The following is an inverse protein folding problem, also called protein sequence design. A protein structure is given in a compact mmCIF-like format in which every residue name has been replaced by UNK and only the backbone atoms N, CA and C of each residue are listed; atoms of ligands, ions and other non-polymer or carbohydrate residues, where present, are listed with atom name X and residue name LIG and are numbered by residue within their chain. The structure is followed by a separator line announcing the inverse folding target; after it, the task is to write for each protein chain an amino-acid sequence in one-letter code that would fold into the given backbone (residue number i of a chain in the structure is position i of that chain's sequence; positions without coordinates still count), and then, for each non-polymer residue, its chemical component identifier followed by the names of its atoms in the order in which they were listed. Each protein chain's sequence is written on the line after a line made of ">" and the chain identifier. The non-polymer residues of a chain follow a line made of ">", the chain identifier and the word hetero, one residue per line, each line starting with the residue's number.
data_IF_655353688995
#
_entry.id   IF_655353688995
#
_cell.length_a   1.000
_cell.length_b   1.000
_cell.length_c   1.000
_cell.angle_alpha   90.00
_cell.angle_beta   90.00
_cell.angle_gamma   90.00
#
_symmetry.space_group_name_H-M   'P 1'
#
loop_
_entity.id
_entity.type
_entity.pdbx_description
1 polymer ?
#
# COMPACT_ATOMS: atom_id res chain seq x y z
N UNK A 1 -7.89 10.02 -30.03
CA UNK A 1 -8.61 8.42 -29.67
C UNK A 1 -7.46 7.81 -28.60
N UNK A 2 -7.90 7.93 -27.79
CA UNK A 2 -7.39 6.54 -26.61
C UNK A 2 -8.40 5.69 -26.19
N UNK A 3 -7.28 4.80 -26.97
CA UNK A 3 -8.63 3.19 -26.36
C UNK A 3 -8.30 2.72 -25.33
N UNK A 4 -9.76 2.62 -24.77
CA UNK A 4 -10.35 2.48 -23.43
C UNK A 4 -9.46 1.24 -23.28
N UNK A 5 -8.32 1.33 -22.23
CA UNK A 5 -7.50 0.11 -21.67
C UNK A 5 -8.77 -0.86 -21.09
N UNK A 6 -8.56 -2.26 -21.29
CA UNK A 6 -9.33 -3.21 -20.72
C UNK A 6 -8.94 -3.60 -19.73
N UNK A 7 -9.21 -3.33 -18.27
CA UNK A 7 -8.74 -3.41 -17.18
C UNK A 7 -7.83 -5.04 -17.35
N UNK A 8 -6.77 -5.42 -17.50
CA UNK A 8 -6.12 -7.24 -18.06
C UNK A 8 -5.23 -7.26 -16.59
N UNK A 9 -5.99 -8.18 -16.10
CA UNK A 9 -5.61 -9.23 -15.02
C UNK A 9 -5.02 -10.37 -15.00
N UNK A 10 -3.74 -11.14 -14.38
CA UNK A 10 -3.23 -11.85 -14.69
C UNK A 10 -3.01 -12.55 -13.69
N UNK A 11 -3.02 -13.72 -13.31
CA UNK A 11 -2.95 -14.45 -12.05
C UNK A 11 -1.39 -15.62 -12.34
N UNK A 12 -0.70 -15.02 -11.37
CA UNK A 12 1.05 -15.54 -11.76
C UNK A 12 1.69 -16.24 -10.74
N UNK A 13 2.48 -17.42 -10.74
CA UNK A 13 3.31 -17.83 -9.85
C UNK A 13 4.25 -16.25 -8.59
N UNK A 14 4.17 -16.37 -7.69
CA UNK A 14 4.97 -15.07 -7.35
C UNK A 14 6.66 -14.91 -7.92
N UNK A 15 7.24 -16.43 -8.33
CA UNK A 15 8.46 -16.17 -8.62
C UNK A 15 8.49 -15.95 -9.97
N UNK A 16 6.87 -16.40 -11.34
CA UNK A 16 7.72 -15.92 -12.49
C UNK A 16 7.39 -14.68 -12.46
N UNK A 17 6.46 -14.00 -11.38
CA UNK A 17 6.45 -12.15 -11.06
C UNK A 17 7.95 -11.75 -11.21
N UNK A 18 8.46 -12.39 -10.21
CA UNK A 18 9.78 -11.87 -9.76
C UNK A 18 11.31 -12.08 -11.03
N UNK A 19 11.05 -13.21 -11.86
CA UNK A 19 11.61 -13.37 -12.99
C UNK A 19 11.30 -12.42 -14.03
N UNK A 20 10.22 -11.80 -14.16
CA UNK A 20 10.09 -10.88 -15.14
C UNK A 20 10.27 -9.68 -14.51
N UNK A 21 10.57 -9.35 -13.53
CA UNK A 21 11.11 -7.99 -12.96
C UNK A 21 12.50 -8.21 -13.19
N UNK A 22 13.45 -9.18 -12.88
CA UNK A 22 14.91 -9.50 -12.88
C UNK A 22 14.95 -9.33 -14.48
N UNK A 23 14.20 -10.04 -15.67
CA UNK A 23 14.67 -9.70 -16.79
C UNK A 23 14.06 -8.35 -17.33
N UNK A 24 13.18 -7.51 -17.00
CA UNK A 24 13.05 -6.16 -16.80
C UNK A 24 14.94 -5.57 -16.74
N UNK A 25 14.98 -5.56 -15.45
CA UNK A 25 15.82 -5.22 -14.65
C UNK A 25 17.51 -5.41 -15.51
N UNK A 26 17.15 -6.08 -15.84
CA UNK A 26 18.63 -6.79 -17.13
C UNK A 26 18.82 -5.64 -18.52
N UNK A 27 17.33 -5.95 -18.95
CA UNK A 27 16.86 -5.11 -20.31
C UNK A 27 17.17 -3.87 -19.96
N UNK A 28 17.01 -2.99 -19.13
CA UNK A 28 17.07 -1.97 -18.66
C UNK A 28 18.68 -1.45 -18.95
N UNK A 29 19.40 -2.26 -18.25
CA UNK A 29 21.16 -1.76 -17.91
C UNK A 29 21.12 -1.67 -16.75
N UNK A 30 19.57 -1.66 -16.05
CA UNK A 30 19.83 -1.09 -14.41
C UNK A 30 20.27 -1.87 -13.36
N UNK A 31 21.40 -1.47 -13.06
CA UNK A 31 22.12 -1.97 -11.84
C UNK A 31 21.45 -2.26 -10.61
N UNK A 32 21.59 -3.90 -10.40
CA UNK A 32 20.57 -4.14 -9.12
C UNK A 32 21.11 -3.08 -8.45
N UNK A 33 20.24 -3.31 -7.29
CA UNK A 33 20.40 -2.73 -6.05
C UNK A 33 21.10 -3.04 -5.07
N UNK A 34 22.00 -2.42 -4.58
CA UNK A 34 23.35 -2.94 -4.00
C UNK A 34 23.11 -3.51 -2.10
N UNK A 35 21.64 -3.27 -2.37
CA UNK A 35 21.18 -4.59 -1.05
C UNK A 35 20.90 -5.84 -1.25
N UNK A 36 22.15 -6.80 -1.16
CA UNK A 36 21.25 -8.13 -1.87
C UNK A 36 20.69 -8.34 -0.33
N UNK A 37 19.30 -8.31 -0.62
CA UNK A 37 17.92 -9.20 -0.31
C UNK A 37 18.94 -10.59 -1.22
N UNK A 38 18.29 -11.88 -0.40
CA UNK A 38 18.33 -13.01 -1.33
C UNK A 38 17.96 -13.04 -2.04
N UNK A 39 18.39 -13.56 -3.28
CA UNK A 39 17.78 -13.49 -4.85
C UNK A 39 16.66 -14.76 -4.59
N UNK A 40 15.36 -14.44 -4.54
CA UNK A 40 14.46 -15.63 -4.50
C UNK A 40 14.53 -16.94 -5.44
N UNK A 41 15.19 -16.47 -7.18
CA UNK A 41 15.49 -16.71 -8.01
C UNK A 41 16.87 -17.48 -8.31
N UNK A 42 18.05 -17.44 -7.44
CA UNK A 42 19.27 -17.61 -7.35
C UNK A 42 19.50 -19.54 -6.95
N UNK A 43 18.22 -19.37 -5.60
CA UNK A 43 18.63 -21.20 -5.71
C UNK A 43 17.00 -22.11 -6.61
N UNK A 44 16.93 -21.83 -7.62
CA UNK A 44 16.12 -22.49 -8.59
C UNK A 44 16.40 -23.55 -9.38
N UNK A 45 15.92 -24.43 -9.27
CA UNK A 45 16.33 -25.93 -9.92
C UNK A 45 15.96 -25.17 -11.76
N UNK A 46 16.35 -26.16 -12.74
CA UNK A 46 15.90 -25.55 -14.14
C UNK A 46 14.87 -26.33 -14.66
N UNK A 47 14.15 -26.69 -13.88
CA UNK A 47 13.20 -27.18 -14.00
C UNK A 47 12.19 -26.86 -13.70
N UNK A 48 12.23 -25.74 -12.05
CA UNK A 48 11.57 -24.81 -11.53
C UNK A 48 11.80 -23.57 -12.98
N UNK A 49 12.96 -23.10 -12.82
CA UNK A 49 13.17 -22.13 -13.75
C UNK A 49 12.33 -21.99 -15.51
N UNK A 50 12.19 -23.46 -15.84
CA UNK A 50 11.98 -23.48 -17.08
C UNK A 50 9.92 -23.63 -17.00
N UNK A 51 9.54 -24.21 -16.03
CA UNK A 51 8.23 -23.90 -15.55
C UNK A 51 8.19 -22.48 -15.24
N UNK A 52 8.42 -21.72 -14.38
CA UNK A 52 8.49 -20.45 -14.42
C UNK A 52 8.44 -19.42 -15.67
N UNK A 53 9.33 -19.94 -16.69
CA UNK A 53 9.01 -19.26 -18.04
C UNK A 53 8.18 -19.57 -19.23
N UNK A 54 7.34 -20.85 -18.44
CA UNK A 54 6.54 -21.42 -19.62
C UNK A 54 5.39 -20.59 -19.26
N UNK A 55 4.94 -20.50 -17.49
CA UNK A 55 3.93 -19.42 -17.08
C UNK A 55 4.11 -18.50 -17.45
N UNK A 56 5.07 -17.24 -18.15
CA UNK A 56 5.59 -15.98 -18.66
C UNK A 56 5.28 -15.74 -20.36
N UNK A 57 5.25 -17.05 -20.62
CA UNK A 57 5.05 -17.50 -22.07
C UNK A 57 3.51 -17.49 -22.23
N UNK A 58 3.05 -18.31 -21.41
CA UNK A 58 1.43 -18.44 -21.55
C UNK A 58 0.87 -17.36 -21.57
N UNK A 59 0.98 -16.27 -20.65
CA UNK A 59 0.65 -14.89 -19.74
C UNK A 59 0.80 -13.78 -21.05
N UNK A 60 1.42 -14.27 -22.09
CA UNK A 60 2.27 -13.18 -23.14
C UNK A 60 3.09 -12.17 -22.42
N UNK A 61 4.02 -12.46 -21.25
CA UNK A 61 5.24 -11.46 -20.56
C UNK A 61 6.09 -11.94 -21.67
N UNK A 62 6.12 -12.58 -22.14
CA UNK A 62 7.61 -13.13 -22.54
C UNK A 62 7.15 -13.42 -24.36
N UNK A 63 8.08 -13.22 -25.26
CA UNK A 63 7.85 -14.21 -26.60
C UNK A 63 8.25 -15.54 -26.43
N UNK A 64 8.52 -15.93 -28.10
CA UNK A 64 9.16 -17.02 -28.06
C UNK A 64 10.70 -17.40 -27.73
N UNK A 65 11.17 -16.53 -27.91
CA UNK A 65 12.94 -16.31 -27.62
C UNK A 65 12.72 -15.99 -26.20
N UNK A 66 11.88 -16.33 -25.40
CA UNK A 66 11.81 -15.52 -23.82
C UNK A 66 12.13 -14.51 -23.17
N UNK A 67 12.28 -13.78 -24.25
CA UNK A 67 12.78 -12.23 -24.20
C UNK A 67 11.15 -11.24 -23.74
N UNK A 68 10.93 -10.52 -22.80
CA UNK A 68 9.95 -9.87 -22.33
C UNK A 68 9.44 -9.25 -22.97
N UNK A 69 8.03 -9.29 -23.84
CA UNK A 69 7.39 -8.19 -24.84
C UNK A 69 7.21 -7.04 -24.42
N UNK A 70 7.67 -6.00 -26.04
CA UNK A 70 7.73 -4.44 -26.08
C UNK A 70 6.28 -4.00 -24.64
N UNK A 71 5.64 -4.53 -24.62
CA UNK A 71 4.11 -3.78 -24.23
C UNK A 71 4.49 -4.17 -22.36
N UNK A 72 4.84 -5.51 -22.40
CA UNK A 72 5.76 -5.68 -20.87
C UNK A 72 7.07 -5.14 -20.37
N UNK A 73 7.73 -5.06 -21.18
CA UNK A 73 8.62 -4.14 -21.08
C UNK A 73 8.38 -2.68 -20.45
N UNK A 74 7.83 -1.90 -21.39
CA UNK A 74 7.50 -0.53 -20.92
C UNK A 74 6.42 -0.47 -19.63
N UNK A 75 6.11 -1.14 -19.30
CA UNK A 75 4.95 -1.86 -17.99
C UNK A 75 6.15 -1.72 -17.23
N UNK A 76 6.60 -2.41 -16.94
CA UNK A 76 8.01 -2.55 -15.99
C UNK A 76 8.84 -1.75 -15.87
N UNK A 77 9.36 -1.18 -17.32
CA UNK A 77 9.92 -0.16 -16.50
C UNK A 77 9.43 1.26 -16.12
N UNK A 78 8.26 1.68 -16.69
CA UNK A 78 6.96 2.72 -16.02
C UNK A 78 7.07 2.18 -14.28
N UNK A 79 6.71 0.90 -13.95
CA UNK A 79 6.43 0.61 -12.92
C UNK A 79 7.57 0.86 -12.14
N UNK A 80 8.90 0.41 -12.31
CA UNK A 80 9.69 0.53 -11.69
C UNK A 80 10.18 2.10 -11.27
N UNK A 81 10.08 3.21 -11.97
CA UNK A 81 9.92 4.75 -12.35
C UNK A 81 8.72 5.19 -11.64
N UNK A 82 7.87 4.21 -10.87
CA UNK A 82 6.66 5.41 -10.93
C UNK A 82 6.86 6.17 -9.74
N UNK A 83 6.53 7.83 -9.97
CA UNK A 83 6.67 8.40 -9.05
C UNK A 83 5.68 8.16 -7.44
N UNK A 84 4.33 8.11 -7.96
CA UNK A 84 3.49 7.20 -6.66
C UNK A 84 3.51 5.97 -6.45
N UNK A 85 3.64 5.46 -5.18
CA UNK A 85 3.68 3.84 -4.90
C UNK A 85 2.58 4.01 -3.95
N UNK A 86 1.49 2.84 -3.52
CA UNK A 86 0.54 3.20 -2.78
C UNK A 86 0.67 1.29 -2.23
N UNK A 87 0.48 1.12 -0.69
CA UNK A 87 0.35 -0.29 -0.36
C UNK A 87 -0.91 -0.02 0.79
N UNK A 88 -1.27 -1.59 0.57
CA UNK A 88 -2.39 -1.52 1.22
C UNK A 88 -1.96 -2.86 1.77
N UNK A 89 -2.31 -2.74 2.66
CA UNK A 89 -2.60 -4.11 3.92
C UNK A 89 -4.10 -4.06 4.70
N UNK A 90 -4.94 -5.39 4.22
CA UNK A 90 -6.19 -5.72 4.54
C UNK A 90 -5.98 -6.65 5.15
N UNK A 91 -6.66 -7.45 6.51
CA UNK A 91 -6.58 -8.70 7.15
C UNK A 91 -7.97 -8.55 7.72
N UNK A 92 -8.63 -9.85 7.54
CA UNK A 92 -9.49 -10.61 7.84
C UNK A 92 -9.74 -12.15 8.11
N UNK A 93 -10.46 -12.54 9.32
CA UNK A 93 -10.48 -14.21 8.93
C UNK A 93 -9.51 -14.66 9.22
N UNK A 94 -8.35 -15.16 9.42
CA UNK A 94 -6.86 -15.44 9.33
C UNK A 94 -6.76 -15.03 8.04
N UNK A 95 -6.96 -14.25 7.24
CA UNK A 95 -6.30 -14.13 6.22
C UNK A 95 -6.10 -12.62 6.03
N UNK A 96 -4.37 -12.41 5.42
CA UNK A 96 -3.64 -10.42 4.90
C UNK A 96 -3.75 -10.83 3.60
N UNK A 97 -4.46 -10.00 2.79
CA UNK A 97 -3.74 -9.24 1.68
C UNK A 97 -2.97 -8.21 1.45
N UNK A 98 -2.10 -8.44 1.07
CA UNK A 98 -0.89 -7.26 0.90
C UNK A 98 -1.33 -6.73 -1.05
N UNK A 99 -1.65 -5.40 -1.12
CA UNK A 99 -1.64 -5.07 -2.65
C UNK A 99 -0.68 -3.48 -2.88
N UNK A 100 0.10 -3.72 -3.59
CA UNK A 100 0.84 -3.04 -4.03
C UNK A 100 0.70 -2.29 -5.33
N UNK A 101 0.44 -0.76 -5.10
CA UNK A 101 -0.32 -0.04 -6.37
C UNK A 101 1.00 1.02 -6.99
N UNK A 102 1.38 1.18 -7.98
CA UNK A 102 2.45 2.08 -8.91
C UNK A 102 1.60 2.49 -9.90
N UNK A 103 1.51 3.96 -9.36
CA UNK A 103 1.21 4.69 -10.79
C UNK A 103 1.75 5.62 -11.64
N UNK A 104 1.95 6.05 -12.76
CA UNK A 104 2.62 6.73 -13.83
C UNK A 104 1.98 7.03 -14.60
N UNK A 105 2.20 8.37 -15.29
CA UNK A 105 1.17 8.64 -16.24
C UNK A 105 -0.41 7.99 -16.60
N UNK A 106 -1.10 8.45 -16.18
CA UNK A 106 -2.67 8.12 -16.32
C UNK A 106 -3.27 6.55 -16.18
N UNK A 107 -1.49 5.87 -16.16
CA UNK A 107 -1.83 4.04 -15.60
C UNK A 107 -1.34 3.87 -14.81
N UNK A 108 -1.66 2.32 -14.15
CA UNK A 108 -1.10 1.93 -12.92
C UNK A 108 -0.82 0.06 -12.92
N UNK A 109 -0.32 -0.07 -12.27
CA UNK A 109 -0.31 -1.50 -12.10
C UNK A 109 -0.18 -2.04 -10.70
N UNK A 110 -0.74 -3.17 -10.46
CA UNK A 110 -1.46 -3.66 -8.69
C UNK A 110 -0.93 -4.64 -9.18
N UNK A 111 -0.26 -5.37 -7.38
CA UNK A 111 -0.08 -6.54 -7.52
C UNK A 111 -0.84 -6.66 -5.98
N UNK A 112 -1.50 -7.79 -6.04
CA UNK A 112 -2.39 -8.26 -5.34
C UNK A 112 -1.70 -9.64 -4.55
N UNK A 113 -1.30 -10.25 -3.24
CA UNK A 113 -0.90 -11.49 -2.87
C UNK A 113 -1.72 -11.51 -1.49
N UNK A 114 -1.92 -12.88 -1.66
CA UNK A 114 -2.32 -12.95 0.01
C UNK A 114 -1.90 -13.85 1.15
N UNK A 115 -2.12 -13.96 2.16
CA UNK A 115 -1.25 -14.72 3.17
C UNK A 115 -2.15 -15.51 4.08
N UNK A 116 -1.69 -16.34 4.60
CA UNK A 116 -2.58 -17.27 6.27
C UNK A 116 -1.75 -16.91 7.23
N UNK A 117 -2.59 -15.68 8.04
CA UNK A 117 -1.70 -15.23 9.35
C UNK A 117 -2.80 -15.67 10.65
N UNK A 118 -1.52 -15.38 11.75
CA UNK A 118 -2.03 -16.17 12.78
C UNK A 118 -2.03 -15.09 13.81
N UNK A 119 -2.73 -14.27 14.52
CA UNK A 119 -2.81 -13.75 15.56
C UNK A 119 -2.29 -14.54 16.91
N UNK A 120 -0.95 -14.06 17.75
CA UNK A 120 -0.97 -14.51 18.75
C UNK A 120 -1.66 -13.72 20.00
N UNK A 121 -1.59 -14.24 21.12
CA UNK A 121 -2.31 -13.90 22.46
C UNK A 121 -1.53 -12.50 23.06
N UNK A 122 -0.33 -12.26 22.33
CA UNK A 122 -0.01 -10.92 22.32
C UNK A 122 -0.12 -9.97 21.17
N UNK A 123 -1.24 -10.39 21.04
CA UNK A 123 -1.57 -9.07 19.68
C UNK A 123 -0.57 -8.89 18.28
N UNK A 124 0.76 -9.80 18.56
CA UNK A 124 1.38 -9.81 16.85
C UNK A 124 1.21 -10.76 16.07
N UNK A 125 0.82 -10.91 15.03
CA UNK A 125 0.49 -11.45 13.65
C UNK A 125 1.72 -12.12 13.42
N UNK A 126 1.28 -13.30 13.24
CA UNK A 126 2.55 -14.06 12.63
C UNK A 126 1.90 -15.06 11.03
N UNK A 127 2.92 -14.65 10.11
CA UNK A 127 2.96 -15.66 8.76
C UNK A 127 3.15 -16.68 9.17
N UNK A 128 1.77 -18.17 8.91
CA UNK A 128 1.78 -19.13 8.44
C UNK A 128 2.29 -19.61 7.44
N UNK A 129 1.70 -19.32 6.26
CA UNK A 129 1.78 -19.35 5.02
C UNK A 129 2.09 -17.82 3.75
N UNK A 130 2.95 -17.96 2.91
CA UNK A 130 2.18 -16.79 1.62
C UNK A 130 1.88 -18.03 0.97
N UNK A 131 0.66 -17.05 0.32
CA UNK A 131 0.21 -17.91 -1.00
C UNK A 131 0.99 -17.48 -2.61
N UNK A 132 1.29 -18.41 -3.12
CA UNK A 132 2.19 -18.60 -3.96
C UNK A 132 1.86 -17.83 -5.36
N UNK A 133 0.49 -17.82 -5.46
CA UNK A 133 0.20 -16.54 -6.56
C UNK A 133 0.06 -15.33 -6.53
N UNK A 134 -0.25 -14.57 -6.95
CA UNK A 134 -0.59 -13.54 -6.90
C UNK A 134 -1.04 -13.01 -8.67
N UNK A 135 -2.34 -11.82 -8.24
CA UNK A 135 -2.85 -11.26 -9.16
C UNK A 135 -2.08 -9.84 -9.60
N UNK A 136 -1.93 -9.64 -10.95
CA UNK A 136 -1.26 -8.41 -11.31
C UNK A 136 -1.99 -7.90 -12.27
N UNK A 137 -2.61 -6.86 -12.13
CA UNK A 137 -3.84 -5.84 -12.93
C UNK A 137 -3.04 -4.84 -13.43
N UNK A 138 -3.24 -4.74 -14.60
CA UNK A 138 -3.02 -3.44 -15.24
C UNK A 138 -4.06 -2.71 -15.53
N UNK A 139 -4.50 -0.78 -15.23
CA UNK A 139 -5.41 -0.53 -14.83
C UNK A 139 -5.12 0.77 -15.11
N UNK A 140 -6.29 1.92 -15.55
CA UNK A 140 -6.16 3.12 -16.18
C UNK A 140 -6.43 3.82 -14.50
N UNK A 141 -5.32 5.18 -14.18
CA UNK A 141 -5.38 5.59 -12.83
C UNK A 141 -6.83 5.85 -12.42
N UNK A 142 -7.97 6.40 -13.33
CA UNK A 142 -9.49 6.52 -12.68
C UNK A 142 -10.45 4.99 -12.53
N UNK A 143 -9.61 4.00 -12.68
CA UNK A 143 -9.90 2.76 -11.94
C UNK A 143 -9.64 2.36 -10.85
N UNK A 144 -8.68 3.03 -10.10
CA UNK A 144 -7.76 2.93 -8.50
C UNK A 144 -8.28 2.07 -7.66
N UNK A 145 -9.78 3.26 -7.70
CA UNK A 145 -10.68 2.49 -6.66
C UNK A 145 -11.14 1.27 -6.61
N UNK A 146 -11.82 0.88 -8.19
CA UNK A 146 -11.99 -0.56 -8.23
C UNK A 146 -11.13 -1.50 -7.87
N UNK A 147 -9.97 -1.34 -8.21
CA UNK A 147 -8.87 -2.29 -7.90
C UNK A 147 -8.22 -2.36 -6.46
N UNK A 148 -8.12 -1.45 -6.10
CA UNK A 148 -8.14 -1.01 -4.44
C UNK A 148 -9.01 -1.89 -3.52
N UNK A 149 -10.50 -1.49 -3.69
CA UNK A 149 -11.36 -2.35 -2.96
C UNK A 149 -11.87 -3.57 -3.61
N UNK A 150 -11.12 -4.31 -4.56
CA UNK A 150 -11.32 -5.57 -4.87
C UNK A 150 -10.20 -6.31 -3.67
N UNK A 151 -9.21 -5.66 -3.30
CA UNK A 151 -8.38 -5.88 -2.52
C UNK A 151 -9.04 -6.27 -0.66
N UNK A 152 -9.80 -5.40 -0.55
CA UNK A 152 -10.33 -5.61 0.80
C UNK A 152 -11.50 -6.64 1.08
N UNK A 153 -11.39 -6.54 2.19
CA UNK A 153 -12.53 -8.42 2.99
C UNK A 153 -13.90 -7.21 2.09
N UNK A 154 -14.84 -8.10 2.42
CA UNK A 154 -16.08 -7.86 1.25
C UNK A 154 -17.05 -7.49 2.35
N UNK A 155 -16.62 -6.65 2.94
CA UNK A 155 -17.62 -5.34 4.25
C UNK A 155 -17.83 -4.23 3.06
N UNK A 156 -19.36 -3.89 3.39
CA UNK A 156 -19.93 -2.66 2.67
C UNK A 156 -19.36 -1.79 3.42
N UNK A 157 -19.31 -1.69 4.38
CA UNK A 157 -18.25 -0.40 5.31
C UNK A 157 -16.97 0.07 4.36
N UNK A 158 -16.09 -0.64 4.35
CA UNK A 158 -14.61 -0.72 3.71
C UNK A 158 -15.23 -0.33 1.64
N UNK A 159 -15.63 -1.20 1.55
CA UNK A 159 -15.80 -1.40 -0.22
C UNK A 159 -17.07 0.03 -0.71
N UNK A 160 -17.74 0.71 0.01
CA UNK A 160 -18.77 1.19 -0.07
C UNK A 160 -17.89 2.68 -1.38
N UNK A 161 -18.41 3.43 -2.01
CA UNK A 161 -18.26 4.51 -2.75
C UNK A 161 -18.56 5.26 -2.64
N UNK A 162 -19.71 5.65 -1.96
CA UNK A 162 -20.98 6.59 -0.93
C UNK A 162 -19.56 7.72 -0.88
N UNK A 163 -20.26 9.44 -0.87
CA UNK A 163 -19.47 10.07 -0.20
C UNK A 163 -20.26 9.91 1.09
N UNK A 164 -19.09 10.24 1.81
CA UNK A 164 -19.84 10.29 3.22
C UNK A 164 -19.98 11.88 4.07
N UNK A 165 -20.75 12.25 4.75
CA UNK A 165 -20.64 13.37 5.36
C UNK A 165 -19.61 13.87 5.65
N UNK A 166 -19.46 15.26 5.99
CA UNK A 166 -18.36 15.90 7.01
C UNK A 166 -18.84 16.16 7.74
N UNK A 167 -18.97 14.98 8.64
CA UNK A 167 -19.72 15.64 9.98
C UNK A 167 -18.81 15.88 10.93
N UNK A 168 -18.87 16.19 11.90
CA UNK A 168 -17.56 16.66 13.10
C UNK A 168 -17.20 15.10 13.31
N UNK A 169 -15.67 14.98 13.39
CA UNK A 169 -15.00 14.31 13.76
C UNK A 169 -15.13 14.22 15.42
N UNK A 170 -15.93 13.38 15.76
CA UNK A 170 -15.70 12.58 17.44
C UNK A 170 -14.58 12.00 17.24
N UNK A 171 -13.78 12.40 18.55
CA UNK A 171 -12.44 11.66 18.78
C UNK A 171 -12.54 11.26 20.17
N UNK A 172 -12.64 9.82 20.21
CA UNK A 172 -12.38 8.62 20.80
C UNK A 172 -11.33 8.45 21.70
N UNK A 173 -10.96 9.05 22.74
CA UNK A 173 -9.32 8.89 23.21
C UNK A 173 -9.67 7.30 23.98
N UNK A 174 -8.54 6.18 23.67
CA UNK A 174 -8.88 4.99 24.43
C UNK A 174 -7.29 4.94 25.03
N UNK A 175 -7.66 4.50 26.19
CA UNK A 175 -6.59 3.63 27.22
C UNK A 175 -5.68 1.87 26.24
N UNK A 176 -5.00 2.02 26.69
CA UNK A 176 -4.44 0.36 26.38
C UNK A 176 -5.28 -0.72 26.30
N UNK A 177 -5.81 -0.27 27.59
CA UNK A 177 -7.13 -1.91 27.64
C UNK A 177 -8.17 -1.74 27.07
N UNK A 178 -8.56 -0.56 27.10
CA UNK A 178 -9.52 -0.36 25.55
C UNK A 178 -9.32 -0.89 24.48
N UNK A 179 -8.27 -0.21 23.79
CA UNK A 179 -7.65 -0.48 22.24
C UNK A 179 -7.51 -2.22 22.60
N UNK A 180 -6.67 -2.72 23.13
CA UNK A 180 -6.92 -4.67 23.33
C UNK A 180 -8.37 -4.77 22.87
N UNK A 181 -9.08 -4.18 24.26
CA UNK A 181 -10.58 -4.55 23.35
C UNK A 181 -11.45 -4.47 22.56
N UNK A 182 -11.19 -3.36 21.76
CA UNK A 182 -11.42 -3.02 20.10
C UNK A 182 -10.82 -4.36 19.55
N UNK A 183 -9.51 -4.35 19.56
CA UNK A 183 -8.87 -5.45 18.95
C UNK A 183 -9.10 -6.38 18.85
N UNK A 184 -10.03 -7.23 19.68
CA UNK A 184 -10.33 -8.69 19.83
C UNK A 184 -11.72 -8.24 19.46
N UNK A 185 -12.49 -7.40 19.18
CA UNK A 185 -13.53 -7.43 18.74
C UNK A 185 -13.52 -7.19 17.26
N UNK A 186 -12.30 -6.76 16.47
CA UNK A 186 -12.75 -6.41 15.32
C UNK A 186 -12.13 -7.69 14.47
N UNK A 187 -13.13 -7.46 13.39
CA UNK A 187 -13.87 -8.38 12.31
C UNK A 187 -12.52 -8.02 11.19
N UNK A 188 -12.17 -7.39 10.73
CA UNK A 188 -11.30 -6.66 10.35
C UNK A 188 -10.19 -5.06 10.15
N UNK A 189 -9.25 -4.98 9.46
CA UNK A 189 -8.09 -4.34 10.08
C UNK A 189 -7.40 -3.96 8.25
N UNK A 190 -7.40 -2.69 8.25
CA UNK A 190 -7.11 -2.00 6.86
C UNK A 190 -6.00 -0.85 6.79
N UNK A 191 -4.59 -1.14 6.59
CA UNK A 191 -3.54 -0.02 6.39
C UNK A 191 -3.53 0.36 5.30
N UNK A 192 -3.18 1.57 4.73
CA UNK A 192 -3.20 2.31 3.63
C UNK A 192 -1.80 3.30 3.43
N UNK A 193 -0.81 2.89 2.53
CA UNK A 193 0.54 3.80 2.81
C UNK A 193 0.34 4.48 1.03
N UNK A 194 0.32 5.70 1.08
CA UNK A 194 0.51 6.43 -0.02
C UNK A 194 2.03 7.05 0.41
N UNK A 195 2.91 6.94 -0.92
CA UNK A 195 4.34 7.89 -1.26
C UNK A 195 3.88 8.08 -2.14
N UNK A 196 5.29 9.72 -2.64
CA UNK A 196 5.09 10.25 -3.63
C UNK A 196 6.68 10.76 -3.80
N UNK A 197 7.25 10.63 -4.63
CA UNK A 197 9.08 11.12 -4.06
C UNK A 197 9.48 10.28 -5.55
N UNK A 198 10.82 11.27 -5.77
CA UNK A 198 11.60 10.60 -7.16
C UNK A 198 12.51 9.49 -6.33
N UNK A 199 12.41 8.27 -6.63
CA UNK A 199 12.94 6.81 -5.86
C UNK A 199 13.90 7.07 -7.55
N UNK A 200 15.17 7.30 -6.51
CA UNK A 200 16.47 6.95 -7.19
C UNK A 200 16.32 4.97 -7.69
N UNK A 201 16.68 4.82 -8.95
CA UNK A 201 16.84 3.24 -9.64
C UNK A 201 16.72 2.58 -8.68
N UNK A 202 17.67 2.35 -7.44
CA UNK A 202 17.34 1.54 -6.64
C UNK A 202 16.56 1.50 -5.22
N UNK A 203 15.41 2.02 -5.64
CA UNK A 203 14.11 1.79 -4.79
C UNK A 203 14.69 2.37 -3.49
N UNK A 204 15.38 2.98 -3.37
CA UNK A 204 16.01 3.57 -2.29
C UNK A 204 15.21 5.45 -1.74
N UNK A 205 14.90 6.17 -1.22
CA UNK A 205 14.32 7.46 -1.57
C UNK A 205 15.84 8.18 -1.16
N UNK A 206 15.79 8.89 -2.34
CA UNK A 206 17.14 9.90 -2.32
C UNK A 206 17.04 10.96 -0.97
N UNK A 207 18.26 10.18 -0.34
CA UNK A 207 18.74 10.87 1.08
C UNK A 207 18.41 12.25 0.81
N UNK A 208 17.92 12.80 1.35
CA UNK A 208 17.62 14.82 1.07
C UNK A 208 16.56 15.08 0.29
N UNK A 209 15.91 14.02 -0.64
CA UNK A 209 14.72 14.69 -1.39
C UNK A 209 13.45 14.82 -0.29
N UNK A 210 12.47 15.64 -0.45
CA UNK A 210 11.14 15.76 -0.07
C UNK A 210 10.41 14.25 -0.77
N UNK A 211 9.57 13.83 0.83
CA UNK A 211 9.09 12.33 0.19
C UNK A 211 7.75 13.12 0.94
N UNK A 212 6.62 12.92 -0.13
CA UNK A 212 5.28 12.94 0.45
C UNK A 212 5.25 11.37 1.00
N UNK A 213 4.21 11.19 2.19
CA UNK A 213 3.75 10.28 2.62
C UNK A 213 2.70 10.17 3.45
N UNK A 214 1.43 9.61 3.60
CA UNK A 214 0.59 9.75 4.12
C UNK A 214 0.44 7.77 4.47
N UNK A 215 -0.37 7.76 5.55
CA UNK A 215 -0.21 6.43 6.48
C UNK A 215 -1.50 6.45 7.28
N UNK A 216 -2.31 5.50 7.18
CA UNK A 216 -3.76 5.11 8.16
C UNK A 216 -4.00 3.77 8.00
N UNK A 217 -4.97 4.05 9.06
CA UNK A 217 -4.84 2.49 9.61
C UNK A 217 -6.31 2.91 9.95
N UNK A 218 -6.97 2.08 9.88
CA UNK A 218 -8.71 1.38 9.64
C UNK A 218 -9.01 -0.10 10.75
N UNK A 219 -10.02 0.02 11.86
CA UNK A 219 -10.34 -0.83 12.72
C UNK A 219 -11.88 -1.22 11.85
N UNK A 220 -12.23 -2.42 11.26
CA UNK A 220 -13.95 -2.21 11.42
C UNK A 220 -13.96 -3.49 12.64
N UNK A 221 -15.07 -2.52 13.24
CA UNK A 221 -15.86 -3.71 14.54
C UNK A 221 -17.19 -3.58 14.47
N UNK A 222 -17.78 -3.20 15.28
CA UNK A 222 -19.29 -3.21 14.74
C UNK A 222 -19.54 -1.72 13.94
N UNK A 223 -18.58 -1.42 13.91
CA UNK A 223 -18.93 -0.06 12.82
C UNK A 223 -16.81 0.31 12.88
N UNK A 224 -16.65 1.05 11.77
CA UNK A 224 -15.50 1.57 10.98
C UNK A 224 -15.08 2.81 11.77
N UNK A 225 -13.84 2.61 12.45
CA UNK A 225 -12.19 3.68 13.05
C UNK A 225 -11.83 3.62 12.44
N UNK A 226 -11.45 4.75 12.39
CA UNK A 226 -9.57 5.43 12.05
C UNK A 226 -8.66 5.55 13.22
N UNK A 227 -7.82 4.93 13.31
CA UNK A 227 -6.41 5.31 14.53
C UNK A 227 -6.16 6.26 13.94
N UNK A 228 -5.44 6.65 14.88
CA UNK A 228 -4.75 8.26 15.10
C UNK A 228 -3.44 8.03 16.54
N UNK A 229 -2.84 8.61 16.14
CA UNK A 229 -1.94 8.54 17.36
C UNK A 229 -1.99 10.29 17.44
N UNK A 230 -2.17 10.78 18.60
CA UNK A 230 -1.96 12.04 19.30
C UNK A 230 -0.74 12.39 19.89
N UNK A 231 0.53 13.43 19.01
CA UNK A 231 1.72 14.04 19.58
C UNK A 231 0.99 14.25 21.27
N UNK A 232 1.95 13.52 21.98
CA UNK A 232 1.85 14.43 23.62
C UNK A 232 2.56 15.23 23.46
N UNK A 233 1.15 16.24 23.76
CA UNK A 233 1.96 17.65 23.85
C UNK A 233 2.53 17.62 25.29
N UNK A 234 3.97 18.45 24.63
CA UNK A 234 5.33 18.44 25.48
C UNK A 234 4.99 20.04 25.94
N UNK A 235 4.51 19.94 27.40
CA UNK A 235 4.27 21.04 27.57
C UNK A 235 5.44 21.55 28.58
N UNK A 236 5.91 22.44 27.92
CA UNK A 236 7.05 23.06 28.56
C UNK A 236 6.60 23.46 30.55
N UNK A 237 7.31 23.27 31.34
CA UNK A 237 6.49 23.29 32.62
C UNK A 237 6.99 25.06 32.88
N UNK A 238 5.93 25.94 32.59
CA UNK A 238 5.37 27.12 33.20
C UNK A 238 5.09 26.89 34.76
N UNK A 239 5.79 27.27 35.78
CA UNK A 239 5.65 26.49 37.10
C UNK A 239 4.83 27.47 38.19
N UNK A 240 3.91 27.78 37.10
CA UNK A 240 3.26 28.71 38.13
C UNK A 240 1.61 27.62 38.49
N UNK A 241 1.65 27.18 39.67
CA UNK A 241 0.77 26.36 40.46
C UNK A 241 -0.88 26.71 40.33
N UNK A 242 -1.55 26.60 39.45
CA UNK A 242 -2.88 26.55 39.85
C UNK A 242 -3.63 25.12 39.08
N UNK A 243 -4.12 24.74 40.12
CA UNK A 243 -4.52 23.22 40.04
C UNK A 243 -5.92 23.28 40.01
N UNK A 244 -5.91 22.89 38.70
CA UNK A 244 -7.58 22.61 38.14
C UNK A 244 -7.96 20.91 38.04
N UNK A 245 -8.85 21.24 38.74
CA UNK A 245 -9.47 19.40 38.96
C UNK A 245 -10.27 19.01 37.76
N UNK A 246 -9.74 18.56 36.49
CA UNK A 246 -10.07 17.74 35.51
C UNK A 246 -9.24 17.45 34.28
N UNK A 247 -7.83 17.29 34.67
CA UNK A 247 -7.04 16.97 33.81
C UNK A 247 -6.82 16.06 33.48
N UNK A 248 -7.43 15.08 32.06
CA UNK A 248 -6.75 14.30 31.22
C UNK A 248 -5.11 14.11 31.81
N UNK A 249 -4.66 13.01 32.28
CA UNK A 249 -2.89 12.66 32.09
C UNK A 249 -2.23 12.99 31.17
N UNK A 250 -1.65 14.20 31.07
CA UNK A 250 -1.41 15.07 30.22
C UNK A 250 0.68 14.48 30.08
N UNK A 251 0.92 14.30 29.09
CA UNK A 251 2.12 13.80 29.02
C UNK A 251 2.72 12.37 27.75
N UNK A 252 1.61 11.90 27.38
CA UNK A 252 1.94 10.98 26.82
C UNK A 252 1.35 10.66 25.51
N UNK A 253 1.83 10.07 24.16
CA UNK A 253 0.82 10.07 22.78
C UNK A 253 -0.03 9.25 23.30
N UNK A 254 -1.00 9.62 22.60
CA UNK A 254 -2.69 8.89 23.02
C UNK A 254 -3.18 8.18 21.54
N UNK A 255 -3.70 7.49 21.71
CA UNK A 255 -4.48 6.74 20.95
C UNK A 255 -6.19 6.92 20.67
N UNK A 256 -6.72 7.69 19.74
CA UNK A 256 -7.86 8.24 19.06
C UNK A 256 -8.23 7.45 18.07
N UNK A 257 -9.93 6.83 18.66
CA UNK A 257 -10.23 6.33 17.75
C UNK A 257 -11.20 7.41 16.93
N UNK A 258 -11.68 7.50 15.41
CA UNK A 258 -12.64 8.01 15.24
C UNK A 258 -14.02 7.90 14.36
N UNK A 259 -14.63 7.75 14.62
CA UNK A 259 -15.95 6.90 13.57
C UNK A 259 -15.95 7.09 11.99
N UNK A 260 -15.95 6.36 11.68
CA UNK A 260 -16.05 6.35 10.01
C UNK A 260 -17.18 6.01 9.16
N UNK A 261 -17.78 6.84 8.33
CA UNK A 261 -18.91 6.10 7.51
C UNK A 261 -18.12 5.63 6.53
N UNK A 262 -19.29 4.59 5.80
CA UNK A 262 -19.25 3.66 4.41
C UNK A 262 -18.59 4.87 3.51
N UNK A 263 -17.27 4.26 2.74
CA UNK A 263 -16.51 5.31 1.25
C UNK A 263 -15.59 6.31 1.85
N UNK A 264 -15.45 6.02 3.42
CA UNK A 264 -14.56 7.20 3.72
C UNK A 264 -12.69 6.31 3.20
N UNK A 265 -12.92 5.52 3.13
CA UNK A 265 -11.56 4.89 2.53
C UNK A 265 -11.62 5.33 1.05
N UNK A 266 -12.45 5.43 0.07
CA UNK A 266 -12.76 5.55 -0.97
C UNK A 266 -11.93 7.13 -1.25
N UNK A 267 -12.70 8.23 -0.39
CA UNK A 267 -12.59 9.25 -0.23
C UNK A 267 -11.23 9.81 0.39
N UNK A 268 -10.35 9.06 1.04
CA UNK A 268 -9.16 9.41 1.85
C UNK A 268 -8.10 9.34 0.64
N UNK A 269 -8.83 7.88 -0.03
CA UNK A 269 -7.26 7.39 -1.11
C UNK A 269 -7.19 8.02 -2.32
N UNK A 270 -8.89 9.11 -2.81
CA UNK A 270 -8.46 10.09 -3.42
C UNK A 270 -8.07 11.32 -3.21
N UNK A 271 -8.18 11.53 -2.01
CA UNK A 271 -7.33 13.07 -1.19
C UNK A 271 -5.42 12.80 -1.08
N UNK A 272 -5.30 11.23 -0.82
CA UNK A 272 -4.19 11.07 -1.10
C UNK A 272 -3.15 11.15 -1.97
N UNK A 273 -3.77 10.32 -2.89
CA UNK A 273 -3.27 10.04 -4.50
C UNK A 273 -3.27 12.07 -4.90
N UNK A 274 -4.01 12.76 -4.97
CA UNK A 274 -4.55 13.92 -5.32
C UNK A 274 -3.00 15.02 -4.68
N UNK A 275 -3.29 14.61 -2.77
CA UNK A 275 -1.77 15.18 -2.54
C UNK A 275 -0.77 14.99 -2.71
N UNK A 276 -0.66 13.95 -3.47
CA UNK A 276 0.96 13.26 -3.46
C UNK A 276 0.90 13.84 -5.17
N UNK A 277 0.28 13.65 -6.06
CA UNK A 277 0.26 14.33 -7.60
C UNK A 277 0.63 16.15 -6.76
N UNK A 278 -0.16 16.58 -6.42
CA UNK A 278 0.50 18.17 -5.96
C UNK A 278 1.74 18.72 -5.83
N UNK A 279 2.19 17.93 -4.93
CA UNK A 279 3.64 17.57 -4.44
C UNK A 279 4.22 17.37 -5.53
N UNK A 280 4.01 16.19 -6.36
CA UNK A 280 4.93 15.90 -7.34
C UNK A 280 5.38 17.65 -8.45
N UNK A 281 4.23 18.10 -8.41
CA UNK A 281 4.21 19.06 -9.55
C UNK A 281 4.85 20.18 -8.94
N UNK A 282 4.63 20.56 -7.67
CA UNK A 282 5.34 21.38 -6.69
C UNK A 282 6.69 21.21 -6.79
N UNK A 283 7.35 20.16 -6.32
CA UNK A 283 8.84 19.49 -6.96
C UNK A 283 9.22 19.83 -8.10
N UNK A 284 8.51 19.59 -8.77
CA UNK A 284 9.05 19.92 -10.42
C UNK A 284 9.26 21.26 -10.88
N UNK A 285 7.92 21.95 -10.28
CA UNK A 285 8.51 23.63 -10.72
C UNK A 285 9.59 24.03 -9.68
N UNK A 286 9.87 24.04 -8.41
CA UNK A 286 10.80 24.13 -7.66
C UNK A 286 12.53 23.74 -8.43
N UNK A 287 12.77 22.71 -9.03
CA UNK A 287 13.72 22.07 -9.35
C UNK A 287 14.39 23.11 -10.92
N UNK A 288 13.45 23.37 -11.22
CA UNK A 288 13.45 24.29 -12.69
C UNK A 288 13.85 25.63 -12.37
N UNK A 289 13.86 26.30 -10.95
CA UNK A 289 14.48 27.65 -10.59
C UNK A 289 15.21 27.31 -9.80
N UNK A 290 16.51 26.66 -9.67
CA UNK A 290 17.76 26.13 -8.93
C UNK A 290 18.77 25.89 -10.77
#
# INVERSE_FOLDING_TARGET
>A
MTAAMTDHSLDLNVLSWALAVEKASRASNAQPPVAALPDPLADLTDEQRQALEAELHAAGITDDDGALTPDWQRTLTRTAEAPLTLELVARSSGVSVHCDVSLAGGSGLARTTSRTVRELPDGRIVTEAVGERMAVTEFSEESLWAVVSAALPGFAELTSTAMPSIDREERIPVTASELAAVNAATRATVQLSVAAGRQIATGVPDPGSPLYRSVHLWLLTDRLFEVRTTPGRQVDGGADGQSSPAAVPQGRPGVVLIPQEPGTLARQLVWDVLGAQQFLSSAAEGGARS
#
